data_IF_289558288347
#
_entry.id   IF_289558288347
#
_cell.length_a   1.000
_cell.length_b   1.000
_cell.length_c   1.000
_cell.angle_alpha   90.00
_cell.angle_beta   90.00
_cell.angle_gamma   90.00
#
_symmetry.space_group_name_H-M   'P 1'
#
loop_
_entity.id
_entity.type
_entity.pdbx_description
1 polymer ?
#
# COMPACT_ATOMS: atom_id res chain seq x y z
N UNK A 1 10.27 12.46 -16.09
CA UNK A 1 9.74 10.94 -15.03
C UNK A 1 9.84 11.73 -13.76
N UNK A 2 8.61 11.31 -13.20
CA UNK A 2 8.34 11.50 -11.83
C UNK A 2 9.27 10.22 -10.82
N UNK A 3 10.10 11.00 -9.90
CA UNK A 3 11.00 9.46 -8.88
C UNK A 3 10.00 9.18 -8.52
N UNK A 4 10.39 7.85 -7.65
CA UNK A 4 9.12 7.42 -6.84
C UNK A 4 9.74 7.74 -5.76
N UNK A 5 8.50 8.23 -5.07
CA UNK A 5 8.69 9.12 -3.51
C UNK A 5 9.74 8.22 -2.38
N UNK A 6 10.14 7.20 -2.65
CA UNK A 6 11.20 6.63 -1.89
C UNK A 6 11.68 5.07 -2.12
N UNK A 7 12.63 5.40 -1.54
CA UNK A 7 13.92 3.92 -2.07
C UNK A 7 13.39 2.71 -1.50
N UNK A 8 12.69 2.68 -0.03
CA UNK A 8 11.81 1.24 0.30
C UNK A 8 11.18 0.89 -0.89
N UNK A 9 10.44 1.82 -1.41
CA UNK A 9 9.05 1.52 -2.81
C UNK A 9 9.74 1.09 -3.87
N UNK A 10 10.82 1.94 -4.29
CA UNK A 10 11.69 1.26 -5.47
C UNK A 10 12.58 -0.42 -5.06
N UNK A 11 12.86 -0.18 -4.15
CA UNK A 11 13.61 -1.72 -4.06
C UNK A 11 12.25 -2.48 -3.99
N UNK A 12 11.09 -2.50 -3.29
CA UNK A 12 10.20 -3.73 -3.35
C UNK A 12 9.34 -3.78 -4.95
N UNK A 13 9.20 -2.88 -5.35
CA UNK A 13 8.86 -2.48 -6.67
C UNK A 13 9.74 -3.68 -7.90
N UNK A 14 11.12 -3.61 -7.48
CA UNK A 14 11.81 -4.56 -7.98
C UNK A 14 12.00 -5.61 -7.88
N UNK A 15 12.25 -6.33 -6.28
CA UNK A 15 12.52 -6.93 -5.73
C UNK A 15 11.65 -8.24 -5.52
N UNK A 16 10.11 -7.26 -5.13
CA UNK A 16 8.93 -8.12 -5.26
C UNK A 16 7.55 -8.21 -6.52
N UNK A 17 7.69 -7.44 -6.50
CA UNK A 17 6.68 -7.01 -7.71
C UNK A 17 7.07 -7.95 -9.10
N UNK A 18 8.08 -7.05 -9.63
CA UNK A 18 8.40 -7.21 -10.86
C UNK A 18 9.13 -8.63 -10.94
N UNK A 19 9.54 -8.99 -9.57
CA UNK A 19 10.66 -10.61 -9.68
C UNK A 19 9.36 -11.67 -9.22
N UNK A 20 8.03 -11.36 -9.41
CA UNK A 20 6.79 -12.00 -9.69
C UNK A 20 5.37 -11.82 -10.53
N UNK A 21 6.45 -10.92 -11.53
CA UNK A 21 5.10 -10.32 -12.67
C UNK A 21 3.95 -9.66 -12.32
N UNK A 22 4.12 -8.83 -11.60
CA UNK A 22 3.58 -7.92 -11.23
C UNK A 22 3.81 -6.40 -11.76
N UNK A 23 2.75 -5.72 -11.64
CA UNK A 23 3.19 -4.47 -12.66
C UNK A 23 4.13 -3.82 -11.30
N UNK A 24 5.00 -2.48 -11.27
CA UNK A 24 5.11 -1.86 -10.24
C UNK A 24 3.79 -0.66 -9.78
N UNK A 25 4.23 -0.37 -8.27
CA UNK A 25 3.40 0.45 -7.64
C UNK A 25 3.14 1.61 -8.88
N UNK A 26 1.99 2.05 -8.98
CA UNK A 26 1.77 3.33 -9.47
C UNK A 26 0.28 4.02 -8.85
N UNK A 27 0.02 4.96 -9.94
CA UNK A 27 -1.45 5.50 -9.20
C UNK A 27 -1.15 6.76 -8.06
N UNK A 28 -0.99 7.60 -8.15
CA UNK A 28 -0.48 8.35 -7.44
C UNK A 28 -2.26 8.74 -7.13
N UNK A 29 -2.21 8.46 -5.56
CA UNK A 29 -3.92 8.61 -5.10
C UNK A 29 -4.04 9.75 -4.12
N UNK A 30 -4.58 10.87 -4.34
CA UNK A 30 -4.27 11.48 -2.90
C UNK A 30 -5.27 11.01 -1.73
N UNK A 31 -5.11 10.88 -0.89
CA UNK A 31 -6.04 9.63 0.06
C UNK A 31 -6.87 10.87 0.62
N UNK A 32 -6.85 12.30 0.90
CA UNK A 32 -7.06 13.49 1.26
C UNK A 32 -8.76 14.46 -0.08
N UNK A 33 -7.98 14.38 -0.96
CA UNK A 33 -7.90 15.51 -1.91
C UNK A 33 -9.14 14.70 -2.90
N UNK A 34 -8.44 13.30 -3.21
CA UNK A 34 -9.14 12.56 -4.16
C UNK A 34 -10.95 11.53 -3.50
N UNK A 35 -11.37 11.95 -4.81
CA UNK A 35 -12.62 10.90 -4.63
C UNK A 35 -12.02 9.09 -4.88
N UNK A 36 -12.43 8.35 -4.30
CA UNK A 36 -12.21 6.81 -4.79
C UNK A 36 -12.86 6.26 -6.25
N UNK A 37 -13.51 7.16 -7.32
CA UNK A 37 -14.26 6.52 -7.94
C UNK A 37 -12.69 7.02 -9.41
N UNK A 38 -12.01 7.39 -8.52
CA UNK A 38 -11.06 7.33 -10.08
C UNK A 38 -9.69 6.20 -9.46
N UNK A 39 -10.08 5.30 -8.81
CA UNK A 39 -9.35 3.94 -8.41
C UNK A 39 -10.14 2.71 -8.95
N UNK A 40 -9.23 1.88 -9.50
CA UNK A 40 -9.41 0.43 -9.95
C UNK A 40 -10.19 -0.14 -9.32
N UNK A 41 -11.42 -1.56 -10.05
CA UNK A 41 -12.01 -1.67 -9.04
C UNK A 41 -11.58 -3.60 -9.65
N UNK A 42 -10.30 -3.57 -9.76
CA UNK A 42 -9.58 -4.52 -9.97
C UNK A 42 -9.02 -5.45 -8.68
N UNK A 43 -8.75 -6.44 -8.10
CA UNK A 43 -7.93 -6.93 -7.15
C UNK A 43 -6.72 -6.53 -7.35
N UNK A 44 -5.68 -6.31 -6.18
CA UNK A 44 -4.56 -5.77 -6.19
C UNK A 44 -3.98 -5.62 -4.87
N UNK A 45 -2.57 -5.20 -4.85
CA UNK A 45 -2.10 -4.59 -3.20
C UNK A 45 -1.85 -3.00 -3.65
N UNK A 46 -1.80 -2.33 -2.38
CA UNK A 46 -1.30 -1.01 -2.72
C UNK A 46 -1.01 -0.56 -1.16
N UNK A 47 -0.77 0.33 -1.15
CA UNK A 47 0.40 0.95 -0.38
C UNK A 47 -0.01 2.79 -0.05
N UNK A 48 0.43 2.83 1.41
CA UNK A 48 -0.13 4.27 2.00
C UNK A 48 1.40 5.26 2.10
N UNK A 49 1.60 5.83 1.56
CA UNK A 49 2.97 6.63 1.62
C UNK A 49 2.31 8.19 2.51
N UNK A 50 2.98 8.61 3.55
CA UNK A 50 2.65 9.73 4.46
C UNK A 50 3.09 11.23 2.73
N UNK A 51 2.67 12.33 3.30
CA UNK A 51 2.83 13.59 2.64
C UNK A 51 3.80 14.01 4.00
N UNK A 52 4.56 15.60 3.21
CA UNK A 52 5.34 16.09 3.54
C UNK A 52 6.90 16.21 3.49
N UNK A 53 7.67 16.84 4.23
CA UNK A 53 9.19 16.62 3.81
C UNK A 53 10.03 15.52 4.41
N UNK A 54 9.43 14.85 5.63
CA UNK A 54 10.20 14.17 6.70
C UNK A 54 9.56 12.75 6.51
N UNK A 55 10.07 11.21 6.10
CA UNK A 55 9.88 10.19 6.53
C UNK A 55 9.73 9.76 7.75
N UNK A 56 8.96 8.54 7.77
CA UNK A 56 9.11 8.66 9.52
C UNK A 56 10.48 7.69 9.69
N UNK A 57 11.39 7.61 10.90
CA UNK A 57 12.13 7.13 11.27
C UNK A 57 12.03 5.44 12.12
N UNK A 58 12.06 4.74 11.18
CA UNK A 58 12.39 3.16 11.60
C UNK A 58 13.25 2.92 12.23
N UNK A 59 13.16 1.89 13.50
CA UNK A 59 14.16 1.47 13.74
C UNK A 59 15.65 1.02 13.57
N UNK A 60 15.29 1.00 11.71
CA UNK A 60 16.73 0.79 10.62
C UNK A 60 15.85 1.64 9.71
N UNK A 61 16.64 2.64 9.06
CA UNK A 61 16.60 3.59 8.16
C UNK A 61 15.49 4.41 8.52
N UNK A 62 14.59 4.90 6.96
CA UNK A 62 13.81 5.82 7.09
C UNK A 62 13.03 5.49 5.78
N UNK A 63 11.42 5.85 6.15
CA UNK A 63 10.26 4.87 4.94
C UNK A 63 9.47 6.25 4.82
N UNK A 64 8.81 6.89 3.84
CA UNK A 64 7.03 7.32 3.83
C UNK A 64 5.94 6.28 3.89
N UNK A 65 6.53 4.99 4.11
CA UNK A 65 5.60 3.93 3.59
C UNK A 65 4.75 3.72 4.93
N UNK A 66 3.44 3.34 5.44
CA UNK A 66 2.74 3.56 6.69
C UNK A 66 1.93 2.12 6.77
N UNK A 67 1.64 2.11 5.46
CA UNK A 67 0.41 0.63 5.29
C UNK A 67 0.70 -0.04 4.05
N UNK A 68 0.52 -1.44 4.37
CA UNK A 68 0.36 -2.14 2.94
C UNK A 68 -1.08 -2.88 3.11
N UNK A 69 -1.65 -2.77 2.21
CA UNK A 69 -3.00 -3.57 2.25
C UNK A 69 -3.45 -4.36 0.59
N UNK A 70 -4.21 -5.18 0.83
CA UNK A 70 -4.52 -6.17 -0.16
C UNK A 70 -6.37 -5.95 -0.92
N UNK A 71 -6.66 -6.31 -1.90
CA UNK A 71 -8.30 -5.74 -2.24
C UNK A 71 -8.28 -7.10 -3.09
N UNK A 72 -9.12 -8.14 -2.40
CA UNK A 72 -9.30 -9.60 -3.23
C UNK A 72 -11.18 -9.06 -3.35
N UNK A 73 -11.63 -8.55 -2.79
CA UNK A 73 -13.53 -8.58 -3.14
C UNK A 73 -13.52 -7.76 -4.18
N UNK A 74 -14.66 -8.01 -4.43
CA UNK A 74 -15.56 -7.25 -5.74
C UNK A 74 -15.29 -6.00 -6.10
N UNK A 75 -14.96 -5.00 -5.55
CA UNK A 75 -15.24 -3.85 -5.68
C UNK A 75 -13.29 -3.50 -5.58
N UNK A 76 -12.26 -4.33 -5.18
CA UNK A 76 -11.01 -4.74 -5.69
C UNK A 76 -10.54 -3.04 -4.42
N UNK A 77 -9.73 -2.61 -5.37
CA UNK A 77 -8.68 -1.43 -5.01
C UNK A 77 -9.29 -0.33 -4.35
N UNK A 78 -10.34 0.10 -5.96
CA UNK A 78 -11.40 0.99 -4.91
C UNK A 78 -12.35 1.02 -3.65
N UNK A 79 -12.66 -0.20 -3.74
CA UNK A 79 -13.95 -0.16 -2.53
C UNK A 79 -13.13 -0.62 -1.20
N UNK A 80 -11.84 -1.23 -1.37
CA UNK A 80 -10.59 -0.92 -0.37
C UNK A 80 -10.28 0.10 0.50
N UNK A 81 -9.84 0.76 -1.00
CA UNK A 81 -9.17 2.28 -0.41
C UNK A 81 -10.06 3.43 0.26
N UNK A 82 -10.98 3.41 -0.38
CA UNK A 82 -12.60 3.96 -0.10
C UNK A 82 -12.95 3.70 1.01
N UNK A 83 -12.54 2.48 1.97
CA UNK A 83 -13.32 2.12 3.13
C UNK A 83 -12.04 2.80 3.98
N UNK A 84 -10.55 3.09 3.68
CA UNK A 84 -9.66 3.54 4.42
C UNK A 84 -9.96 5.02 4.71
N UNK A 85 -10.23 5.40 3.42
CA UNK A 85 -10.31 7.24 2.50
C UNK A 85 -11.48 7.59 3.73
N UNK A 86 -12.32 6.44 3.59
CA UNK A 86 -13.61 6.94 4.37
C UNK A 86 -13.04 7.49 6.49
N UNK A 87 -12.68 6.69 6.81
CA UNK A 87 -12.02 6.29 8.36
C UNK A 87 -11.53 7.44 8.44
N UNK A 88 -10.26 8.06 7.63
CA UNK A 88 -9.28 9.30 7.33
C UNK A 88 -10.34 10.65 7.40
N UNK A 89 -11.50 10.85 6.62
CA UNK A 89 -12.18 11.48 6.46
C UNK A 89 -13.34 11.96 7.25
N UNK A 90 -13.93 10.59 7.75
CA UNK A 90 -15.26 11.00 8.89
C UNK A 90 -14.86 10.69 9.76
N UNK A 91 -13.72 10.57 10.78
CA UNK A 91 -13.39 9.62 11.75
C UNK A 91 -13.09 8.50 11.89
N UNK A 92 -12.43 7.79 12.89
CA UNK A 92 -12.49 6.59 13.26
C UNK A 92 -13.18 5.37 13.25
N UNK A 93 -13.56 4.41 12.42
CA UNK A 93 -14.18 3.05 12.90
C UNK A 93 -14.01 1.81 13.43
N UNK A 94 -14.47 1.62 14.48
CA UNK A 94 -14.08 0.35 15.11
C UNK A 94 -13.61 -1.14 14.36
N UNK A 95 -12.20 -1.57 14.44
CA UNK A 95 -12.56 -2.49 13.65
C UNK A 95 -11.78 -2.41 12.53
N UNK A 96 -11.52 -1.27 11.93
CA UNK A 96 -10.61 -0.71 10.77
C UNK A 96 -9.48 -1.39 10.74
N UNK A 97 -8.55 -2.15 9.76
CA UNK A 97 -6.90 -2.41 9.75
C UNK A 97 -6.51 -1.22 9.53
N UNK A 98 -5.33 -0.94 10.15
CA UNK A 98 -4.27 0.03 9.81
C UNK A 98 -4.44 1.60 10.27
N UNK A 99 -5.30 1.38 11.10
CA UNK A 99 -5.81 2.84 12.20
C UNK A 99 -4.55 3.67 12.32
N UNK A 100 -3.17 2.89 12.95
CA UNK A 100 -2.05 4.25 13.07
C UNK A 100 -1.84 4.69 12.14
N UNK A 101 -1.89 3.90 10.48
CA UNK A 101 -1.41 4.76 9.25
C UNK A 101 -2.73 5.75 8.84
N UNK A 102 -3.72 6.10 9.33
CA UNK A 102 -4.52 6.62 9.40
C UNK A 102 -4.64 8.29 9.91
N UNK A 103 -3.92 7.60 11.16
CA UNK A 103 -3.60 8.88 11.83
C UNK A 103 -2.16 9.86 11.19
N UNK A 104 -1.50 8.74 10.83
CA UNK A 104 -0.52 9.01 10.29
C UNK A 104 -0.97 10.44 8.81
N UNK A 105 -2.15 10.03 8.16
CA UNK A 105 -2.21 10.18 6.73
C UNK A 105 -3.08 11.64 6.97
N UNK A 106 -4.18 11.71 8.30
CA UNK A 106 -5.22 12.57 8.83
C UNK A 106 -3.82 13.71 9.35
N UNK A 107 -2.76 13.81 9.70
CA UNK A 107 -1.75 14.75 10.35
C UNK A 107 -1.43 15.19 9.24
N UNK A 108 -0.74 14.56 7.93
CA UNK A 108 0.15 15.34 7.22
C UNK A 108 -0.09 14.97 5.61
N UNK A 109 -1.51 14.09 5.80
CA UNK A 109 -2.19 14.02 4.27
C UNK A 109 -1.33 12.73 3.64
N UNK A 110 -1.14 12.03 2.33
CA UNK A 110 -0.63 11.17 1.58
C UNK A 110 -0.94 10.75 0.42
N UNK A 111 -0.54 9.21 0.45
CA UNK A 111 -0.99 9.17 -1.57
C UNK A 111 -1.06 7.61 -1.16
N UNK A 112 -2.21 6.77 -1.79
CA UNK A 112 -1.78 5.62 -1.95
C UNK A 112 -1.88 5.28 -3.49
N UNK A 113 -1.04 4.27 -3.59
CA UNK A 113 -0.18 3.42 -4.91
C UNK A 113 -0.44 2.49 -4.77
N UNK A 114 -1.04 1.70 -6.21
CA UNK A 114 -1.37 0.12 -6.43
C UNK A 114 -0.62 -0.58 -7.57
N UNK A 115 -0.68 -1.72 -7.47
CA UNK A 115 -0.36 -2.97 -8.36
C UNK A 115 -1.15 -3.67 -8.66
N UNK A 116 -2.22 -3.73 -9.59
CA UNK A 116 -3.32 -4.65 -10.29
C UNK A 116 -2.83 -5.91 -10.49
N UNK A 117 -3.52 -7.49 -9.65
CA UNK A 117 -3.32 -8.51 -10.57
C UNK A 117 -2.99 -8.40 -11.57
N UNK A 118 -2.06 -9.25 -12.14
CA UNK A 118 -1.55 -9.45 -13.60
C UNK A 118 -2.98 -10.00 -14.20
N UNK A 119 -3.08 -10.00 -15.31
CA UNK A 119 -4.23 -10.78 -16.16
C UNK A 119 -3.53 -11.94 -16.45
N UNK A 120 -4.59 -12.91 -16.52
CA UNK A 120 -3.85 -14.42 -16.89
C UNK A 120 -3.83 -14.79 -17.77
N UNK A 121 -2.66 -15.39 -18.12
CA UNK A 121 -2.04 -15.95 -19.22
C UNK A 121 -1.95 -17.73 -19.45
N UNK A 122 -2.85 -18.09 -20.13
CA UNK A 122 -2.68 -19.14 -19.78
C UNK A 122 -1.50 -20.24 -20.41
N UNK A 123 -0.38 -19.28 -20.85
CA UNK A 123 0.73 -20.06 -21.05
C UNK A 123 1.98 -19.62 -19.77
N UNK A 124 1.28 -19.09 -18.84
CA UNK A 124 1.93 -19.20 -17.58
C UNK A 124 1.89 -19.76 -16.27
N UNK A 125 2.45 -19.85 -15.61
CA UNK A 125 2.05 -20.36 -13.68
C UNK A 125 0.97 -19.24 -13.74
N UNK A 126 0.07 -19.72 -12.44
CA UNK A 126 -0.50 -18.84 -11.84
C UNK A 126 0.19 -17.77 -11.33
N UNK A 127 0.03 -16.61 -11.62
CA UNK A 127 0.58 -15.64 -10.58
C UNK A 127 0.32 -15.57 -8.74
N UNK A 128 1.13 -15.35 -8.10
CA UNK A 128 0.67 -15.88 -6.79
C UNK A 128 -0.34 -14.65 -6.37
N UNK A 129 -1.40 -14.81 -5.30
CA UNK A 129 -2.56 -14.38 -4.84
C UNK A 129 -1.68 -12.76 -4.36
N UNK A 130 -2.78 -11.83 -4.65
CA UNK A 130 -2.65 -10.19 -3.45
C UNK A 130 -2.32 -10.78 -2.42
N UNK A 131 -2.77 -11.88 -1.49
CA UNK A 131 -2.05 -12.04 0.04
C UNK A 131 -1.03 -12.18 0.13
N UNK A 132 -0.64 -13.42 -1.00
CA UNK A 132 0.81 -13.54 -0.67
C UNK A 132 1.89 -12.58 -0.58
N UNK A 133 1.65 -11.84 -1.59
CA UNK A 133 2.31 -10.83 -2.70
C UNK A 133 2.31 -9.79 -1.54
N UNK A 134 0.97 -8.99 -0.66
CA UNK A 134 0.69 -8.48 0.66
C UNK A 134 1.97 -8.96 0.97
N UNK A 135 1.82 -10.04 2.06
CA UNK A 135 2.52 -10.61 2.79
C UNK A 135 4.18 -10.30 2.93
N UNK A 136 4.40 -10.54 1.50
CA UNK A 136 6.28 -10.80 1.24
C UNK A 136 6.06 -9.35 1.41
N UNK A 137 5.89 -8.10 0.76
CA UNK A 137 5.71 -6.90 0.78
C UNK A 137 6.03 -6.22 2.49
N UNK A 138 5.53 -7.07 3.31
CA UNK A 138 4.90 -6.23 4.36
C UNK A 138 7.29 -6.96 5.03
N UNK A 139 6.59 -8.65 4.74
CA UNK A 139 7.79 -9.24 5.06
C UNK A 139 9.29 -8.54 5.00
N UNK A 140 9.37 -8.31 3.67
CA UNK A 140 10.59 -7.50 3.13
C UNK A 140 11.06 -5.84 3.93
N UNK A 141 9.86 -5.44 3.03
CA UNK A 141 9.79 -4.30 4.59
C UNK A 141 10.47 -4.27 6.22
N UNK A 142 10.17 -5.22 6.89
CA UNK A 142 10.33 -5.97 8.11
C UNK A 142 11.64 -5.90 8.23
N UNK A 143 12.15 -6.56 6.87
CA UNK A 143 13.96 -7.10 7.47
C UNK A 143 14.63 -5.74 6.93
N UNK A 144 14.18 -4.92 6.06
CA UNK A 144 14.59 -3.43 5.45
C UNK A 144 14.59 -2.62 6.90
N UNK A 145 14.02 -2.82 7.65
CA UNK A 145 13.69 -1.21 9.01
C UNK A 145 13.67 -2.10 9.71
N UNK A 146 13.76 -3.13 10.21
CA UNK A 146 13.44 -3.88 11.86
C UNK A 146 12.03 -4.47 12.26
N UNK A 147 11.37 -3.41 11.78
CA UNK A 147 9.67 -3.39 12.36
C UNK A 147 8.50 -3.19 10.73
N UNK A 148 7.58 -3.86 10.94
CA UNK A 148 6.83 -4.02 10.12
C UNK A 148 6.04 -2.02 9.90
N UNK A 149 5.59 -1.85 8.96
CA UNK A 149 5.11 -0.35 8.54
C UNK A 149 3.87 -0.35 9.67
N UNK A 150 4.09 1.25 9.85
CA UNK A 150 3.28 1.58 11.55
C UNK A 150 1.77 0.90 11.32
N UNK A 151 0.99 1.55 10.40
CA UNK A 151 -0.19 0.78 10.08
C UNK A 151 -0.52 -0.43 9.98
N UNK A 152 0.45 -1.78 9.65
CA UNK A 152 0.34 -3.05 9.81
C UNK A 152 0.34 -3.74 11.14
N UNK A 153 0.40 -2.74 12.01
CA UNK A 153 0.38 -3.14 13.54
C UNK A 153 1.61 -4.00 13.58
N UNK A 154 1.44 -4.72 15.39
CA UNK A 154 2.35 -5.86 15.85
C UNK A 154 1.76 -6.79 15.12
N UNK A 155 1.98 -8.15 14.65
CA UNK A 155 1.74 -8.92 15.15
C UNK A 155 1.17 -9.57 16.02
N UNK A 156 0.30 -9.85 16.23
CA UNK A 156 -0.96 -10.35 17.72
C UNK A 156 -0.09 -11.58 17.60
#
# INVERSE_FOLDING_TARGET
VAELPDATLHRLNTEILAAHGWPPFGGMFDMIEEWPAGLPTKIGVYVFLIGGDKPITYPVGESSIVYFGKAEQQRGVRGRVGQHRGTITRGPREHMPGYPAHEWLMARGGFCMYSLVPDRDPNRPLSHSASWVEHELIRTFQQLHRTRPVGNGTAA
#
